data_IF_257014208317
#
_entry.id   IF_257014208317
#
_cell.length_a   1.000
_cell.length_b   1.000
_cell.length_c   1.000
_cell.angle_alpha   90.00
_cell.angle_beta   90.00
_cell.angle_gamma   90.00
#
_symmetry.space_group_name_H-M   'P 1'
#
loop_
_entity.id
_entity.type
_entity.pdbx_description
1 polymer ?
#
# COMPACT_ATOMS: atom_id res chain seq x y z
N UNK A 1 -10.82 7.47 -18.33
CA UNK A 1 -12.01 7.78 -17.52
C UNK A 1 -11.78 8.61 -15.80
N UNK A 2 -13.02 9.52 -15.79
CA UNK A 2 -12.96 10.08 -14.35
C UNK A 2 -15.00 9.63 -14.17
N UNK A 3 -14.69 9.35 -12.91
CA UNK A 3 -16.13 9.34 -12.36
C UNK A 3 -16.47 10.73 -11.71
N UNK A 4 -17.75 11.07 -12.00
CA UNK A 4 -18.57 12.50 -11.22
C UNK A 4 -18.39 12.24 -9.85
N UNK A 5 -18.21 13.43 -8.88
CA UNK A 5 -17.50 12.94 -7.69
C UNK A 5 -18.39 14.63 -6.78
N UNK A 6 -19.58 14.05 -5.82
CA UNK A 6 -20.50 14.93 -4.95
C UNK A 6 -20.88 16.24 -5.74
N UNK A 7 -21.31 15.66 -6.66
CA UNK A 7 -21.25 17.14 -8.02
C UNK A 7 -20.56 17.85 -8.46
N UNK A 8 -19.65 17.64 -8.98
CA UNK A 8 -18.19 18.09 -9.31
C UNK A 8 -18.25 17.08 -10.77
N UNK A 9 -18.11 17.65 -11.66
CA UNK A 9 -18.21 17.86 -13.37
C UNK A 9 -16.76 16.92 -13.14
N UNK A 10 -16.35 16.23 -14.58
CA UNK A 10 -15.34 15.51 -14.55
C UNK A 10 -13.99 16.18 -14.86
N UNK A 11 -14.22 17.35 -15.37
CA UNK A 11 -12.99 18.22 -16.49
C UNK A 11 -12.75 19.31 -14.86
N UNK A 12 -14.04 19.46 -13.91
CA UNK A 12 -13.02 20.23 -12.80
C UNK A 12 -12.68 19.65 -11.84
N UNK A 13 -12.76 17.87 -11.91
CA UNK A 13 -12.14 16.73 -11.05
C UNK A 13 -10.83 16.88 -11.45
N UNK A 14 -10.76 16.64 -12.82
CA UNK A 14 -9.01 16.79 -14.34
C UNK A 14 -8.69 18.04 -13.42
N UNK A 15 -8.89 19.17 -13.42
CA UNK A 15 -8.43 20.30 -12.96
C UNK A 15 -7.64 20.42 -11.49
N UNK A 16 -8.35 20.01 -10.78
CA UNK A 16 -8.25 19.73 -9.40
C UNK A 16 -6.72 18.92 -9.61
N UNK A 17 -6.93 17.92 -9.72
CA UNK A 17 -6.18 16.18 -9.99
C UNK A 17 -4.89 17.14 -10.26
N UNK A 18 -4.82 17.62 -11.65
CA UNK A 18 -3.18 18.36 -12.21
C UNK A 18 -3.02 19.47 -11.35
N UNK A 19 -3.34 19.99 -10.57
CA UNK A 19 -2.94 21.11 -9.50
C UNK A 19 -1.79 20.51 -8.67
N UNK A 20 -2.02 19.06 -8.40
CA UNK A 20 -0.95 18.45 -7.62
C UNK A 20 0.54 18.60 -7.59
N UNK A 21 1.31 18.80 -6.78
CA UNK A 21 2.52 19.19 -6.91
C UNK A 21 3.56 18.36 -7.81
N UNK A 22 3.15 17.24 -7.31
CA UNK A 22 3.71 15.86 -8.30
C UNK A 22 3.56 16.31 -9.95
N UNK A 23 3.03 17.22 -10.55
CA UNK A 23 2.86 18.05 -12.05
C UNK A 23 3.76 18.93 -11.74
N UNK A 24 4.75 19.52 -10.70
CA UNK A 24 5.08 21.11 -10.78
C UNK A 24 6.24 20.83 -11.53
N UNK A 25 7.20 19.58 -11.88
CA UNK A 25 8.11 19.26 -12.86
C UNK A 25 7.56 18.94 -14.35
N UNK A 26 6.61 18.53 -14.41
CA UNK A 26 5.94 18.55 -15.72
C UNK A 26 5.24 19.63 -16.45
N UNK A 27 4.60 20.96 -15.46
CA UNK A 27 4.06 21.77 -16.15
C UNK A 27 6.05 22.53 -16.65
N UNK A 28 6.92 22.56 -15.62
CA UNK A 28 7.89 23.30 -15.86
C UNK A 28 8.58 22.82 -17.21
N UNK A 29 8.61 21.36 -17.57
CA UNK A 29 9.26 20.79 -18.43
C UNK A 29 8.35 20.93 -19.99
N UNK A 30 6.83 20.91 -20.05
CA UNK A 30 6.25 21.42 -20.58
C UNK A 30 4.81 21.48 -20.82
N UNK A 31 4.83 23.17 -20.38
CA UNK A 31 3.49 23.81 -20.45
C UNK A 31 2.35 23.15 -20.63
N UNK A 32 2.03 22.86 -21.86
CA UNK A 32 1.10 22.80 -22.64
C UNK A 32 0.61 20.55 -22.45
N UNK A 33 1.18 20.09 -21.33
CA UNK A 33 0.97 18.72 -21.65
C UNK A 33 -0.29 17.80 -21.16
N UNK A 34 -1.11 19.42 -20.82
CA UNK A 34 -3.18 19.17 -20.33
C UNK A 34 -3.16 18.93 -21.75
N UNK A 35 -2.81 19.68 -22.98
CA UNK A 35 -3.64 19.37 -24.14
C UNK A 35 -3.84 17.66 -24.16
N UNK A 36 -2.44 16.77 -24.62
CA UNK A 36 -2.40 15.44 -24.43
C UNK A 36 -3.47 14.69 -23.82
N UNK A 37 -4.14 15.46 -22.75
CA UNK A 37 -5.50 14.55 -22.12
C UNK A 37 -6.73 15.23 -22.50
N UNK A 38 -7.64 13.79 -22.95
CA UNK A 38 -8.99 14.15 -22.63
C UNK A 38 -9.66 13.17 -21.57
N UNK A 39 -10.25 13.70 -21.00
CA UNK A 39 -11.45 13.79 -20.14
C UNK A 39 -12.63 12.33 -20.27
N UNK A 40 -12.97 11.11 -20.23
CA UNK A 40 -14.48 10.99 -20.91
C UNK A 40 -14.82 10.32 -19.26
N UNK A 41 -16.05 10.79 -19.14
CA UNK A 41 -16.92 10.14 -18.01
C UNK A 41 -16.88 8.76 -17.88
N UNK A 42 -17.16 7.77 -16.86
CA UNK A 42 -17.02 6.49 -16.77
C UNK A 42 -17.02 5.93 -15.21
N UNK A 43 -18.00 5.43 -14.60
CA UNK A 43 -17.75 4.67 -12.97
C UNK A 43 -18.36 3.61 -13.20
N UNK A 44 -16.77 2.92 -13.05
CA UNK A 44 -16.67 0.86 -12.97
C UNK A 44 -18.61 0.20 -12.17
N UNK A 45 -19.11 1.31 -11.32
CA UNK A 45 -20.32 0.35 -10.11
C UNK A 45 -21.39 1.10 -11.07
N UNK A 46 -21.46 1.30 -12.93
CA UNK A 46 -22.72 1.57 -13.66
C UNK A 46 -22.63 0.65 -14.63
N UNK A 47 -23.77 0.77 -14.83
CA UNK A 47 -24.21 -0.30 -16.32
C UNK A 47 -23.30 -0.04 -17.44
N UNK A 48 -22.74 -0.82 -18.15
CA UNK A 48 -21.76 -0.11 -19.16
C UNK A 48 -20.51 0.96 -18.91
N UNK A 49 -20.32 0.27 -18.04
CA UNK A 49 -19.43 1.66 -17.11
C UNK A 49 -19.64 3.40 -17.36
N UNK A 50 -21.36 3.25 -17.77
CA UNK A 50 -21.59 4.76 -17.71
C UNK A 50 -21.06 5.49 -19.06
N UNK A 51 -20.92 4.92 -19.67
CA UNK A 51 -20.25 5.73 -21.13
C UNK A 51 -21.40 6.38 -21.96
N UNK A 52 -21.81 7.32 -22.43
CA UNK A 52 -22.28 7.82 -23.68
C UNK A 52 -22.01 6.86 -24.48
N UNK A 53 -22.89 6.57 -25.91
CA UNK A 53 -22.98 6.16 -26.73
C UNK A 53 -21.43 6.48 -27.94
N UNK A 54 -21.85 7.85 -27.88
CA UNK A 54 -20.52 8.47 -28.54
C UNK A 54 -19.12 8.58 -27.82
N UNK A 55 -19.01 8.43 -26.76
CA UNK A 55 -17.81 8.33 -26.17
C UNK A 55 -17.15 7.04 -26.27
N UNK A 56 -18.18 5.91 -26.07
CA UNK A 56 -18.14 4.22 -26.47
C UNK A 56 -17.28 4.00 -27.84
N UNK A 57 -17.97 4.79 -29.02
CA UNK A 57 -17.76 4.59 -30.25
C UNK A 57 -16.15 5.14 -30.53
N UNK A 58 -16.15 6.23 -29.86
CA UNK A 58 -14.41 7.07 -29.92
C UNK A 58 -13.58 6.18 -29.32
N UNK A 59 -13.79 5.81 -28.14
CA UNK A 59 -12.91 4.46 -27.69
C UNK A 59 -12.69 3.10 -28.79
N UNK A 60 -13.91 3.01 -28.77
CA UNK A 60 -14.06 1.77 -29.74
C UNK A 60 -12.51 2.26 -31.31
N UNK A 61 -13.04 3.36 -31.83
CA UNK A 61 -12.30 3.55 -32.53
C UNK A 61 -10.84 4.30 -32.56
N UNK A 62 -10.15 4.85 -31.51
CA UNK A 62 -8.96 5.16 -31.41
C UNK A 62 -8.01 4.60 -30.16
N UNK A 63 -8.43 3.74 -28.98
CA UNK A 63 -7.73 3.36 -28.27
C UNK A 63 -6.69 2.07 -28.83
N UNK A 64 -5.67 2.00 -28.71
CA UNK A 64 -4.74 1.24 -28.84
C UNK A 64 -4.29 0.34 -27.41
N UNK A 65 -4.29 0.89 -26.44
CA UNK A 65 -4.01 0.31 -25.11
C UNK A 65 -4.44 0.55 -23.85
N UNK A 66 -5.43 -0.22 -23.83
CA UNK A 66 -6.09 0.15 -22.19
C UNK A 66 -5.34 -0.36 -21.27
N UNK A 67 -5.06 0.56 -20.31
CA UNK A 67 -4.49 0.59 -18.64
C UNK A 67 -6.16 0.35 -17.58
N UNK A 68 -6.18 -0.41 -17.28
CA UNK A 68 -7.13 -1.04 -16.25
C UNK A 68 -6.46 -1.38 -14.72
N UNK A 69 -6.28 -0.33 -14.48
CA UNK A 69 -5.70 0.20 -12.98
C UNK A 69 -6.99 0.45 -11.69
N UNK A 70 -7.99 1.06 -12.49
CA UNK A 70 -9.39 1.71 -11.19
C UNK A 70 -9.53 -0.13 -10.43
N UNK A 71 -9.82 0.18 -9.36
CA UNK A 71 -10.13 -0.56 -8.15
C UNK A 71 -10.77 -0.31 -7.13
N UNK A 72 -11.34 -1.00 -6.07
CA UNK A 72 -12.18 -0.87 -4.99
C UNK A 72 -10.65 -1.47 -4.10
N UNK A 73 -10.09 -0.45 -3.34
CA UNK A 73 -8.98 -1.07 -2.21
C UNK A 73 -9.62 -0.68 -1.13
N UNK A 74 -10.54 0.07 -0.46
CA UNK A 74 -11.10 -0.11 0.81
C UNK A 74 -11.58 -1.22 0.90
N UNK A 75 -11.37 -2.22 1.88
CA UNK A 75 -11.40 -3.11 2.64
C UNK A 75 -12.41 -3.50 3.12
N UNK A 76 -12.93 -2.52 3.55
CA UNK A 76 -14.43 -2.34 4.81
C UNK A 76 -15.83 -2.19 3.81
N UNK A 77 -15.51 -2.01 2.21
CA UNK A 77 -16.85 -1.55 1.34
C UNK A 77 -17.83 -2.61 1.63
N UNK A 78 -19.05 -2.16 1.28
CA UNK A 78 -20.01 -3.21 0.69
C UNK A 78 -19.42 -4.22 0.54
N UNK A 79 -19.92 -5.84 -0.07
CA UNK A 79 -18.57 -7.12 -0.94
C UNK A 79 -19.58 -6.69 -1.91
N UNK A 80 -20.98 -6.52 -2.41
CA UNK A 80 -21.59 -5.94 -3.40
C UNK A 80 -20.56 -5.30 -4.44
N UNK A 81 -20.31 -3.52 -3.88
CA UNK A 81 -19.37 -2.91 -4.42
C UNK A 81 -18.06 -2.50 -4.77
N UNK A 82 -17.65 -3.99 -4.26
CA UNK A 82 -16.56 -4.89 -4.25
C UNK A 82 -16.07 -5.08 -5.54
N UNK A 83 -17.16 -6.33 -5.61
CA UNK A 83 -17.33 -7.15 -6.40
C UNK A 83 -17.79 -6.71 -7.62
N UNK A 84 -18.27 -5.58 -7.53
CA UNK A 84 -18.99 -4.70 -8.94
C UNK A 84 -17.79 -3.89 -10.04
N UNK A 85 -17.06 -3.61 -8.81
CA UNK A 85 -15.94 -2.51 -9.39
C UNK A 85 -14.44 -3.47 -9.76
N UNK A 86 -14.58 -4.43 -8.64
CA UNK A 86 -12.84 -4.93 -9.42
C UNK A 86 -13.42 -6.17 -10.23
N UNK A 87 -14.65 -7.22 -10.30
CA UNK A 87 -14.72 -8.21 -11.14
C UNK A 87 -15.77 -7.94 -12.00
N UNK A 88 -17.15 -7.08 -12.20
CA UNK A 88 -17.62 -7.05 -13.10
C UNK A 88 -17.42 -6.27 -14.29
N UNK A 89 -16.85 -4.86 -13.59
CA UNK A 89 -16.04 -3.95 -14.26
C UNK A 89 -15.17 -4.31 -14.86
N UNK A 90 -14.48 -5.22 -14.98
CA UNK A 90 -13.39 -5.78 -15.57
C UNK A 90 -13.88 -6.62 -16.82
N UNK A 91 -14.97 -7.14 -16.22
CA UNK A 91 -15.32 -7.94 -17.67
C UNK A 91 -16.15 -6.81 -18.71
N UNK A 92 -16.76 -6.15 -18.12
CA UNK A 92 -17.59 -4.91 -18.90
C UNK A 92 -15.92 -4.03 -19.72
N UNK A 93 -15.06 -3.87 -19.31
CA UNK A 93 -13.81 -3.18 -20.09
C UNK A 93 -13.19 -4.38 -20.95
N UNK A 94 -12.91 -5.27 -20.24
CA UNK A 94 -12.90 -7.07 -21.66
C UNK A 94 -13.71 -6.18 -22.37
N UNK A 95 -14.82 -6.49 -22.45
CA UNK A 95 -15.93 -6.49 -23.85
C UNK A 95 -16.01 -5.28 -24.63
N UNK A 96 -15.55 -4.26 -23.95
CA UNK A 96 -14.71 -2.84 -24.75
C UNK A 96 -13.74 -3.41 -25.43
N UNK A 97 -12.60 -3.56 -24.80
CA UNK A 97 -11.45 -4.18 -25.61
C UNK A 97 -11.76 -4.65 -26.88
N UNK A 98 -12.49 -5.60 -26.86
CA UNK A 98 -12.58 -6.59 -27.47
C UNK A 98 -13.57 -5.94 -28.99
N UNK A 99 -13.72 -4.90 -28.52
CA UNK A 99 -14.60 -3.96 -29.26
C UNK A 99 -13.32 -3.21 -30.52
N UNK A 100 -12.52 -2.66 -29.75
CA UNK A 100 -11.57 -1.61 -29.76
C UNK A 100 -10.28 -2.26 -31.23
N UNK A 101 -10.67 -1.24 -32.26
CA UNK A 101 -10.04 -1.48 -33.25
C UNK A 101 -8.79 -1.77 -33.89
N UNK A 102 -7.79 -1.33 -33.05
CA UNK A 102 -6.54 -1.00 -33.03
C UNK A 102 -6.19 -1.41 -31.26
N UNK A 103 -6.55 -2.46 -30.92
CA UNK A 103 -5.83 -2.78 -29.35
C UNK A 103 -4.74 -3.06 -29.77
N UNK A 104 -3.19 -3.13 -28.83
CA UNK A 104 -2.41 -3.78 -29.30
C UNK A 104 -2.09 -4.33 -27.75
N UNK A 105 -2.72 -3.95 -26.86
CA UNK A 105 -2.93 -4.41 -25.29
C UNK A 105 -3.56 -3.61 -24.32
N UNK A 106 -4.85 -5.24 -23.37
CA UNK A 106 -5.38 -4.64 -22.41
C UNK A 106 -4.80 -5.34 -21.78
N UNK A 107 -4.11 -3.90 -20.28
CA UNK A 107 -3.10 -4.32 -19.38
C UNK A 107 -4.20 -4.40 -17.94
N UNK A 108 -4.42 -5.48 -17.61
CA UNK A 108 -5.29 -5.32 -15.70
C UNK A 108 -3.74 -5.37 -14.65
N UNK A 109 -4.10 -4.31 -13.72
CA UNK A 109 -2.94 -3.48 -12.42
C UNK A 109 -4.00 -4.63 -11.29
N UNK A 110 -3.34 -6.40 -10.93
CA UNK A 110 -3.52 -6.99 -10.24
C UNK A 110 -2.75 -6.40 -9.00
N UNK A 111 -2.50 -7.36 -7.71
CA UNK A 111 -1.78 -7.32 -6.96
C UNK A 111 -0.65 -8.92 -6.44
N UNK A 112 0.43 -8.32 -6.57
CA UNK A 112 1.38 -9.53 -6.24
C UNK A 112 0.28 -10.37 -5.14
N UNK A 113 -0.41 -10.00 -4.10
CA UNK A 113 -1.32 -10.45 -3.43
C UNK A 113 -2.39 -11.38 -3.38
N UNK A 114 -2.44 -11.59 -4.81
CA UNK A 114 -3.93 -12.01 -5.43
C UNK A 114 -3.95 -13.64 -5.03
N UNK A 115 -2.74 -13.77 -4.28
CA UNK A 115 -2.36 -15.51 -4.44
C UNK A 115 -1.31 -16.22 -3.48
N UNK A 116 -1.33 -14.94 -2.09
CA UNK A 116 -0.91 -14.76 -0.89
C UNK A 116 -0.87 -15.96 -0.48
N UNK A 117 -1.81 -17.25 -0.21
CA UNK A 117 -1.61 -18.31 0.15
C UNK A 117 -0.66 -19.34 -0.31
N UNK A 118 0.13 -19.48 -1.18
CA UNK A 118 1.40 -19.64 -1.95
C UNK A 118 2.55 -18.67 -1.19
N UNK A 119 3.49 -19.23 -0.82
CA UNK A 119 4.75 -18.83 0.23
C UNK A 119 5.36 -18.64 -1.01
N UNK A 120 5.49 -18.94 -2.27
CA UNK A 120 6.36 -18.88 -3.71
C UNK A 120 5.43 -18.10 -4.58
N UNK A 121 5.52 -16.58 -4.99
CA UNK A 121 4.26 -16.19 -6.16
C UNK A 121 4.55 -15.98 -7.31
N UNK A 122 4.65 -16.98 -8.37
CA UNK A 122 5.40 -16.66 -9.50
C UNK A 122 4.34 -16.10 -10.56
N UNK A 123 5.45 -15.89 -11.97
CA UNK A 123 4.63 -14.86 -13.06
C UNK A 123 3.44 -15.97 -13.94
N UNK A 124 2.67 -16.99 -13.02
CA UNK A 124 1.66 -17.50 -14.01
C UNK A 124 0.24 -17.32 -13.29
N UNK A 125 -0.72 -17.59 -13.78
CA UNK A 125 -2.53 -17.47 -13.62
C UNK A 125 -2.20 -19.02 -12.69
N UNK A 126 -2.95 -18.93 -11.66
CA UNK A 126 -3.48 -19.73 -10.71
C UNK A 126 -4.65 -20.08 -10.94
N UNK A 127 -5.42 -21.32 -10.54
CA UNK A 127 -6.74 -21.49 -10.30
C UNK A 127 -7.35 -20.42 -9.07
N UNK A 128 -8.73 -19.78 -9.83
CA UNK A 128 -9.87 -18.97 -9.69
C UNK A 128 -10.19 -19.17 -8.28
N UNK A 129 -10.81 -18.55 -7.46
CA UNK A 129 -11.63 -18.32 -6.87
C UNK A 129 -12.63 -18.86 -6.69
N UNK A 130 -13.53 -18.65 -7.49
CA UNK A 130 -14.84 -18.40 -8.13
C UNK A 130 -14.87 -18.22 -9.57
N UNK A 131 -16.38 -18.30 -10.13
CA UNK A 131 -16.72 -18.17 -11.57
C UNK A 131 -18.02 -16.99 -11.26
N UNK A 132 -18.00 -16.69 -12.28
CA UNK A 132 -18.86 -15.46 -12.71
C UNK A 132 -20.54 -15.73 -12.03
N UNK A 133 -20.88 -16.86 -11.95
CA UNK A 133 -22.32 -17.36 -11.63
C UNK A 133 -22.41 -16.83 -9.88
N UNK A 134 -21.02 -17.32 -9.42
CA UNK A 134 -21.17 -16.93 -7.96
C UNK A 134 -20.88 -15.66 -7.40
N UNK A 135 -19.99 -14.61 -8.27
CA UNK A 135 -19.72 -13.44 -8.39
C UNK A 135 -21.59 -12.62 -8.36
N UNK A 136 -22.57 -13.40 -9.41
CA UNK A 136 -23.36 -12.70 -9.76
C UNK A 136 -24.27 -13.00 -7.93
N UNK A 137 -24.44 -14.13 -8.15
CA UNK A 137 -25.34 -14.59 -6.83
C UNK A 137 -24.80 -13.44 -5.38
N UNK A 138 -23.78 -13.50 -4.99
CA UNK A 138 -23.22 -12.37 -3.80
C UNK A 138 -23.60 -11.11 -3.82
N UNK A 139 -23.62 -10.87 -5.20
CA UNK A 139 -23.88 -9.03 -5.40
C UNK A 139 -25.12 -9.33 -4.88
N UNK A 140 -26.15 -9.89 -5.60
CA UNK A 140 -27.72 -10.07 -5.26
C UNK A 140 -27.78 -10.13 -4.14
N UNK A 141 -27.09 -11.25 -3.33
CA UNK A 141 -27.34 -11.51 -1.93
C UNK A 141 -27.24 -10.23 -0.63
N UNK A 142 -25.61 -9.65 -1.33
CA UNK A 142 -25.21 -8.61 -0.36
C UNK A 142 -26.27 -6.93 -0.39
N UNK A 143 -27.17 -6.59 -1.66
CA UNK A 143 -28.35 -5.88 -2.40
C UNK A 143 -29.14 -6.19 -1.99
N UNK A 144 -30.11 -7.26 -1.73
CA UNK A 144 -30.93 -7.84 -1.13
C UNK A 144 -31.37 -7.82 0.26
N UNK A 145 -30.21 -7.79 1.02
CA UNK A 145 -29.76 -7.48 2.62
C UNK A 145 -29.25 -6.13 2.76
N UNK A 146 -30.39 -5.43 3.28
CA UNK A 146 -29.80 -3.66 3.71
C UNK A 146 -28.76 -3.94 4.12
N UNK A 147 -28.62 -4.86 5.69
CA UNK A 147 -27.69 -5.35 6.36
C UNK A 147 -25.75 -5.58 5.68
N UNK A 148 -26.11 -5.93 4.27
CA UNK A 148 -25.10 -6.94 3.77
C UNK A 148 -24.63 -8.02 4.13
N UNK A 149 -23.78 -8.77 3.09
CA UNK A 149 -23.59 -10.10 4.19
C UNK A 149 -23.15 -10.31 5.23
N UNK A 150 -23.42 -10.92 5.94
CA UNK A 150 -22.60 -11.75 7.20
C UNK A 150 -21.13 -11.50 6.95
N UNK A 151 -19.99 -11.16 8.51
CA UNK A 151 -18.71 -11.54 8.23
C UNK A 151 -18.50 -13.43 7.84
N UNK A 152 -19.21 -13.92 8.81
CA UNK A 152 -19.16 -15.42 8.96
C UNK A 152 -19.19 -15.77 7.36
N UNK A 153 -20.16 -15.09 6.77
CA UNK A 153 -20.42 -15.44 5.23
C UNK A 153 -19.23 -14.85 3.79
N UNK A 154 -18.67 -13.59 4.77
CA UNK A 154 -17.58 -13.48 3.45
C UNK A 154 -16.45 -13.86 3.75
N UNK A 155 -16.04 -14.54 5.24
CA UNK A 155 -14.87 -15.65 5.60
C UNK A 155 -15.01 -16.91 5.12
N UNK A 156 -16.40 -17.17 5.19
CA UNK A 156 -16.50 -18.54 4.50
C UNK A 156 -16.33 -18.77 2.40
N UNK A 157 -16.42 -17.41 2.07
CA UNK A 157 -15.84 -17.10 1.12
C UNK A 157 -14.70 -16.61 0.36
N UNK A 158 -13.82 -15.87 1.09
CA UNK A 158 -12.58 -15.67 1.09
C UNK A 158 -11.75 -16.93 1.07
N UNK A 159 -12.09 -18.03 2.38
CA UNK A 159 -11.31 -19.04 2.74
C UNK A 159 -9.84 -18.98 2.85
N UNK A 160 -8.92 -19.13 1.46
CA UNK A 160 -7.73 -19.25 1.34
C UNK A 160 -7.08 -17.20 1.53
N UNK A 161 -7.81 -16.68 1.19
CA UNK A 161 -7.55 -15.44 0.75
C UNK A 161 -7.89 -14.44 2.62
N UNK A 162 -6.79 -13.49 2.72
CA UNK A 162 -7.06 -12.59 3.88
C UNK A 162 -8.39 -11.54 3.84
N UNK A 163 -9.00 -11.29 2.34
CA UNK A 163 -10.05 -10.65 2.30
C UNK A 163 -10.18 -10.38 0.89
N UNK A 164 -11.27 -9.99 0.91
CA UNK A 164 -12.81 -10.08 0.14
C UNK A 164 -11.67 -8.92 -1.69
N UNK A 165 -10.75 -7.91 -0.93
CA UNK A 165 -9.69 -7.45 -2.44
C UNK A 165 -8.76 -8.32 -2.53
N UNK A 166 -8.60 -9.06 -1.78
CA UNK A 166 -7.47 -9.88 -2.56
C UNK A 166 -8.22 -11.06 -3.36
N UNK A 167 -9.21 -11.24 -2.86
CA UNK A 167 -10.28 -12.47 -3.66
C UNK A 167 -10.78 -11.84 -4.89
N UNK A 168 -11.27 -10.38 -4.83
CA UNK A 168 -11.81 -10.19 -6.33
C UNK A 168 -10.48 -9.75 -7.27
N UNK A 169 -9.23 -9.66 -6.73
CA UNK A 169 -8.35 -9.07 -7.60
C UNK A 169 -8.05 -11.02 -8.52
N UNK A 170 -8.00 -11.86 -7.53
CA UNK A 170 -7.58 -13.27 -8.15
C UNK A 170 -8.89 -13.54 -9.21
N UNK A 171 -10.45 -13.03 -8.67
CA UNK A 171 -11.27 -13.67 -9.89
C UNK A 171 -10.84 -12.87 -10.84
N UNK A 172 -11.10 -11.88 -11.11
CA UNK A 172 -10.41 -10.84 -11.94
C UNK A 172 -9.50 -11.08 -13.04
N UNK A 173 -8.44 -11.58 -12.62
CA UNK A 173 -7.30 -12.18 -13.31
C UNK A 173 -7.79 -13.47 -13.75
N UNK A 174 -8.73 -14.30 -13.40
CA UNK A 174 -9.25 -15.26 -14.56
C UNK A 174 -9.74 -14.80 -15.25
N UNK A 175 -10.85 -13.84 -15.31
CA UNK A 175 -11.85 -13.18 -16.11
C UNK A 175 -10.81 -13.16 -17.42
N UNK A 176 -9.49 -12.67 -17.04
CA UNK A 176 -8.62 -11.54 -17.89
C UNK A 176 -7.99 -12.86 -18.74
N UNK A 177 -7.87 -14.43 -18.15
CA UNK A 177 -7.32 -15.56 -18.64
C UNK A 177 -8.20 -16.04 -19.75
N UNK A 178 -9.34 -16.33 -19.49
CA UNK A 178 -10.38 -16.91 -19.82
C UNK A 178 -10.65 -16.10 -20.99
N UNK A 179 -10.72 -14.64 -20.91
CA UNK A 179 -11.20 -13.50 -22.33
C UNK A 179 -10.46 -13.83 -23.07
N UNK A 180 -9.52 -13.59 -22.07
CA UNK A 180 -8.08 -13.41 -23.69
C UNK A 180 -8.00 -14.89 -24.41
N UNK A 181 -8.09 -16.44 -24.07
CA UNK A 181 -7.93 -17.24 -24.81
C UNK A 181 -9.16 -17.50 -25.71
N UNK A 182 -10.28 -17.28 -24.97
CA UNK A 182 -11.64 -17.45 -25.95
C UNK A 182 -11.62 -16.24 -27.24
N UNK A 183 -10.83 -15.14 -27.03
CA UNK A 183 -11.18 -14.07 -27.57
C UNK A 183 -9.58 -13.59 -28.60
N UNK A 184 -8.57 -14.31 -28.23
CA UNK A 184 -7.22 -14.25 -28.69
C UNK A 184 -6.88 -12.30 -28.71
N UNK A 185 -7.29 -11.72 -26.90
CA UNK A 185 -7.58 -10.88 -26.83
C UNK A 185 -6.10 -10.19 -26.52
N UNK A 186 -4.89 -9.47 -26.42
CA UNK A 186 -3.88 -9.36 -26.10
C UNK A 186 -3.79 -8.88 -24.92
N UNK A 187 -3.86 -9.88 -23.60
CA UNK A 187 -3.81 -9.16 -22.19
C UNK A 187 -2.87 -9.27 -21.50
N UNK A 188 -2.24 -8.49 -20.84
CA UNK A 188 -1.34 -8.58 -19.57
C UNK A 188 -2.17 -8.49 -18.03
N UNK A 189 -1.76 -9.27 -17.02
CA UNK A 189 -1.72 -9.31 -15.89
C UNK A 189 -0.56 -8.29 -14.85
N UNK A 190 -0.82 -7.45 -14.31
CA UNK A 190 0.49 -6.31 -14.05
C UNK A 190 0.16 -6.58 -12.31
N UNK A 191 1.01 -7.39 -11.36
CA UNK A 191 1.12 -7.88 -10.25
C UNK A 191 2.45 -6.86 -9.46
N UNK A 192 1.79 -5.65 -8.74
CA UNK A 192 2.72 -5.13 -8.33
C UNK A 192 2.49 -5.57 -6.51
N UNK A 193 3.85 -5.45 -5.48
CA UNK A 193 3.77 -5.27 -4.19
C UNK A 193 2.89 -4.60 -3.38
N UNK A 194 3.22 -4.02 -2.14
CA UNK A 194 3.34 -2.96 -1.58
C UNK A 194 4.12 -1.79 -1.76
N UNK A 195 3.07 -0.77 -2.86
CA UNK A 195 3.51 0.29 -3.33
C UNK A 195 3.70 1.47 -2.28
N UNK A 196 4.95 1.76 -2.24
CA UNK A 196 5.06 3.46 -1.25
C UNK A 196 5.91 4.96 -2.14
N UNK A 197 6.40 5.71 -1.79
CA UNK A 197 6.56 6.51 -1.77
C UNK A 197 7.66 6.48 -3.22
N UNK A 198 7.89 7.70 -4.49
CA UNK A 198 8.63 7.98 -5.04
C UNK A 198 10.61 8.01 -4.55
N UNK A 199 10.88 6.73 -5.51
CA UNK A 199 12.72 6.73 -5.25
C UNK A 199 13.12 7.80 -5.86
N UNK A 200 12.90 8.42 -7.21
CA UNK A 200 13.81 8.90 -7.89
C UNK A 200 12.65 10.42 -8.25
N UNK A 201 11.85 10.60 -8.73
CA UNK A 201 11.32 10.80 -9.68
C UNK A 201 9.47 11.43 -9.49
N UNK A 202 8.95 12.08 -9.07
CA UNK A 202 9.44 13.85 -9.90
C UNK A 202 9.74 14.17 -9.06
N UNK A 203 9.20 14.11 -7.65
CA UNK A 203 9.45 14.69 -6.17
C UNK A 203 9.61 13.36 -5.08
N UNK A 204 10.18 14.18 -3.85
CA UNK A 204 9.75 12.58 -2.48
C UNK A 204 8.09 13.15 -2.34
N UNK A 205 7.30 12.11 -3.24
CA UNK A 205 5.65 11.92 -3.69
C UNK A 205 5.16 10.79 -2.11
N UNK A 206 4.11 11.06 -2.02
CA UNK A 206 3.20 9.85 -1.53
C UNK A 206 1.55 9.64 -1.66
N UNK A 207 0.93 9.30 -2.27
CA UNK A 207 -0.11 9.45 -3.23
C UNK A 207 -1.16 8.70 -2.20
N UNK A 208 -0.93 7.99 -1.01
CA UNK A 208 -1.82 7.95 -0.11
C UNK A 208 -1.85 8.23 1.40
N UNK A 209 -2.79 7.87 1.88
CA UNK A 209 -2.84 8.39 3.67
C UNK A 209 -3.56 6.94 4.34
N UNK A 210 -3.15 5.74 3.99
CA UNK A 210 -3.14 4.42 4.45
C UNK A 210 -2.24 3.56 4.28
N UNK A 211 -2.64 2.36 5.08
CA UNK A 211 -1.63 1.21 5.47
C UNK A 211 0.15 1.79 5.91
N UNK A 212 1.14 1.22 5.41
CA UNK A 212 2.19 1.70 5.86
C UNK A 212 2.59 3.30 5.73
N UNK A 213 1.83 4.15 4.86
CA UNK A 213 2.18 5.58 5.52
C UNK A 213 1.66 6.06 7.08
N UNK A 214 0.89 5.59 7.82
CA UNK A 214 0.04 5.72 8.48
C UNK A 214 0.75 4.99 9.53
N UNK A 215 1.52 3.82 9.83
CA UNK A 215 2.01 3.30 10.51
C UNK A 215 3.38 3.88 10.73
N UNK A 216 4.05 4.12 9.54
CA UNK A 216 5.92 5.15 9.60
C UNK A 216 5.26 6.25 10.14
N UNK A 217 3.96 6.86 10.04
CA UNK A 217 3.88 8.46 10.25
C UNK A 217 3.91 8.12 11.46
N UNK A 218 3.28 7.27 12.25
CA UNK A 218 2.95 7.16 13.79
C UNK A 218 4.10 6.83 14.51
N UNK A 219 5.15 6.04 13.85
CA UNK A 219 6.43 5.89 14.37
C UNK A 219 7.34 7.21 14.27
N UNK A 220 7.56 7.72 13.24
CA UNK A 220 7.87 9.10 13.00
C UNK A 220 8.07 10.11 14.21
N UNK A 221 6.38 10.26 14.65
CA UNK A 221 5.79 11.30 15.53
C UNK A 221 5.72 10.62 16.71
N UNK A 222 6.23 9.86 17.07
CA UNK A 222 6.28 8.69 18.46
C UNK A 222 5.26 8.51 19.02
N UNK A 223 4.02 7.90 18.26
CA UNK A 223 2.87 7.15 18.21
C UNK A 223 3.10 5.29 18.41
N UNK A 224 3.81 4.90 17.60
CA UNK A 224 4.26 3.96 17.80
C UNK A 224 5.87 3.74 18.00
N UNK A 225 5.65 2.50 18.73
CA UNK A 225 7.32 2.02 19.66
C UNK A 225 7.21 0.55 19.45
N UNK A 226 6.40 -0.67 19.65
CA UNK A 226 6.43 -1.71 19.88
C UNK A 226 5.28 -2.37 18.73
N UNK A 227 6.17 -3.53 18.36
CA UNK A 227 5.45 -3.97 16.70
C UNK A 227 5.54 -5.62 17.11
N UNK A 228 4.26 -6.26 17.14
CA UNK A 228 4.68 -7.89 17.15
C UNK A 228 4.59 -8.32 15.41
N UNK A 229 6.42 -8.62 15.19
CA UNK A 229 6.95 -8.58 13.89
C UNK A 229 8.20 -9.70 14.39
N UNK A 230 8.35 -10.76 12.78
CA UNK A 230 9.59 -11.46 13.19
C UNK A 230 10.27 -10.69 12.28
N UNK A 231 11.91 -10.64 13.27
CA UNK A 231 13.15 -9.40 12.87
C UNK A 231 13.76 -10.02 11.61
N UNK A 232 13.34 -11.39 10.96
CA UNK A 232 13.79 -11.92 10.20
C UNK A 232 12.85 -11.58 8.36
N UNK A 233 11.53 -11.40 8.97
CA UNK A 233 10.68 -11.64 7.46
C UNK A 233 11.36 -10.08 6.65
N UNK A 234 11.22 -10.73 5.28
CA UNK A 234 11.20 -9.50 4.42
C UNK A 234 10.32 -8.70 4.04
N UNK A 235 10.09 -7.28 4.22
CA UNK A 235 8.64 -6.58 3.44
C UNK A 235 8.96 -6.01 2.10
N UNK A 236 8.19 -6.50 1.18
CA UNK A 236 7.85 -6.38 0.03
C UNK A 236 7.35 -5.04 -0.03
N UNK A 237 8.46 -3.70 -0.77
CA UNK A 237 8.00 -2.49 -0.47
C UNK A 237 8.25 -2.12 -2.02
N UNK A 238 7.81 -1.53 -2.91
CA UNK A 238 8.21 -1.29 -4.26
C UNK A 238 8.07 0.69 -4.24
N UNK A 239 8.95 1.23 -4.97
CA UNK A 239 8.98 2.49 -5.31
C UNK A 239 7.70 2.55 -6.43
N UNK A 240 6.70 3.83 -6.27
CA UNK A 240 5.85 4.08 -7.50
C UNK A 240 6.24 4.25 -8.74
N UNK A 241 7.12 5.07 -8.53
CA UNK A 241 8.06 5.90 -9.65
C UNK A 241 8.15 4.72 -10.98
N UNK A 242 9.39 3.68 -9.80
CA UNK A 242 9.76 2.61 -10.60
C UNK A 242 8.82 1.25 -10.56
N UNK A 243 7.57 1.05 -10.39
CA UNK A 243 6.57 0.57 -10.64
C UNK A 243 5.79 0.75 -11.77
N UNK A 244 5.75 2.00 -11.90
CA UNK A 244 4.87 2.51 -13.16
C UNK A 244 5.64 2.42 -14.47
N UNK A 245 7.28 2.72 -13.89
CA UNK A 245 8.65 2.60 -15.41
C UNK A 245 8.21 1.09 -15.72
N UNK A 246 8.02 0.10 -14.52
CA UNK A 246 8.07 -1.45 -14.97
C UNK A 246 6.86 -1.76 -15.96
N UNK A 247 5.85 -1.04 -15.32
CA UNK A 247 4.41 -1.52 -16.05
C UNK A 247 4.54 -0.60 -17.72
N UNK A 248 5.55 -0.09 -18.13
CA UNK A 248 5.36 0.85 -18.88
C UNK A 248 6.64 -0.48 -19.89
N UNK A 249 7.49 -0.75 -19.46
CA UNK A 249 8.32 -1.57 -19.94
C UNK A 249 7.83 -2.85 -19.99
N UNK A 250 6.58 -3.62 -19.24
CA UNK A 250 6.13 -4.55 -19.62
C UNK A 250 5.35 -4.57 -21.05
N UNK A 251 4.45 -3.20 -20.75
CA UNK A 251 3.89 -2.81 -21.87
C UNK A 251 4.64 -3.12 -23.45
N UNK A 252 5.68 -2.23 -23.44
CA UNK A 252 6.21 -2.17 -24.67
C UNK A 252 6.52 -3.51 -25.07
N UNK A 253 7.75 -4.14 -23.97
CA UNK A 253 7.86 -5.57 -24.76
C UNK A 253 6.84 -6.39 -24.84
N UNK A 254 5.67 -6.32 -24.29
CA UNK A 254 4.73 -7.18 -24.39
C UNK A 254 3.77 -7.06 -25.89
N UNK A 255 4.04 -5.85 -26.36
CA UNK A 255 3.75 -5.12 -27.79
C UNK A 255 4.90 -5.29 -28.70
N UNK A 256 6.30 -5.77 -28.62
CA UNK A 256 6.80 -5.50 -29.19
C UNK A 256 8.01 -6.96 -29.74
N UNK A 257 7.71 -7.56 -28.30
CA UNK A 257 8.12 -8.85 -28.30
C UNK A 257 7.53 -9.89 -27.96
N UNK A 258 6.41 -10.43 -28.11
CA UNK A 258 5.60 -11.35 -27.62
C UNK A 258 5.66 -11.83 -29.06
N UNK A 259 5.73 -13.60 -28.26
CA UNK A 259 5.72 -14.63 -29.23
C UNK A 259 4.37 -15.36 -29.42
N UNK A 260 3.46 -14.95 -28.42
CA UNK A 260 2.07 -15.77 -28.73
C UNK A 260 1.00 -14.69 -28.03
N UNK A 261 -0.03 -14.62 -28.44
CA UNK A 261 -1.11 -14.17 -27.70
C UNK A 261 -2.23 -14.83 -26.25
N UNK A 262 -0.93 -16.07 -25.56
CA UNK A 262 -1.89 -15.77 -24.76
C UNK A 262 -1.24 -15.15 -23.53
N UNK A 263 -2.12 -14.98 -22.54
CA UNK A 263 -2.14 -13.60 -21.85
C UNK A 263 -0.99 -13.97 -20.96
N UNK A 264 -0.54 -12.66 -20.39
CA UNK A 264 0.94 -13.22 -19.61
C UNK A 264 0.55 -12.44 -17.98
N UNK A 265 1.50 -12.86 -17.41
CA UNK A 265 1.38 -12.66 -16.22
C UNK A 265 2.80 -11.77 -15.73
N UNK A 266 2.66 -10.39 -15.08
CA UNK A 266 4.43 -9.93 -14.54
C UNK A 266 3.75 -9.67 -13.40
N UNK A 267 5.25 -10.09 -12.16
CA UNK A 267 5.14 -9.63 -10.72
C UNK A 267 5.99 -8.65 -10.69
N UNK A 268 5.67 -7.31 -10.13
CA UNK A 268 6.68 -6.60 -9.39
C UNK A 268 6.98 -6.45 -7.73
N UNK A 269 8.17 -7.20 -7.53
CA UNK A 269 8.40 -6.96 -6.06
C UNK A 269 9.78 -7.07 -5.86
N UNK A 270 10.44 -6.46 -4.50
CA UNK A 270 11.66 -6.59 -4.27
C UNK A 270 11.89 -8.08 -3.24
N UNK A 271 10.81 -8.33 -3.01
CA UNK A 271 11.56 -9.88 -2.45
C UNK A 271 12.44 -10.71 -2.96
N UNK A 272 11.87 -11.07 -3.81
CA UNK A 272 13.14 -12.20 -5.28
C UNK A 272 14.26 -11.13 -5.85
N UNK A 273 14.15 -9.85 -5.83
CA UNK A 273 15.39 -9.01 -6.11
C UNK A 273 15.80 -8.01 -5.82
N UNK A 274 15.72 -7.54 -4.39
CA UNK A 274 16.60 -7.05 -3.54
C UNK A 274 15.52 -6.81 -2.22
N UNK A 275 15.86 -7.43 -1.01
CA UNK A 275 14.95 -8.15 -0.28
C UNK A 275 15.18 -7.04 0.84
N UNK A 276 14.54 -6.21 1.53
CA UNK A 276 14.64 -5.15 2.73
C UNK A 276 13.99 -6.58 3.79
N UNK A 277 14.98 -6.27 5.11
CA UNK A 277 14.81 -7.32 6.38
C UNK A 277 13.76 -6.18 7.11
N UNK A 278 12.88 -6.53 7.51
CA UNK A 278 11.97 -5.41 8.23
C UNK A 278 12.81 -4.67 9.99
N UNK A 279 13.88 -5.53 10.24
CA UNK A 279 14.79 -5.33 11.61
C UNK A 279 15.66 -4.40 10.27
N UNK A 280 16.12 -4.26 9.48
CA UNK A 280 17.03 -3.23 8.71
C UNK A 280 16.21 -2.20 8.57
N UNK A 281 15.53 -2.23 7.92
CA UNK A 281 14.44 -1.14 7.63
C UNK A 281 14.13 -0.42 8.60
N UNK A 282 13.78 -0.98 10.11
CA UNK A 282 13.43 0.05 11.22
C UNK A 282 14.81 0.65 11.87
N UNK A 283 15.84 -0.29 11.78
CA UNK A 283 17.34 0.23 12.01
C UNK A 283 17.46 1.51 11.58
N UNK A 284 17.67 1.51 10.08
CA UNK A 284 18.06 2.71 8.91
C UNK A 284 16.98 4.23 9.28
N UNK A 285 15.60 3.50 9.21
CA UNK A 285 14.68 4.86 9.76
C UNK A 285 14.91 5.43 10.88
N UNK A 286 14.87 4.47 12.21
CA UNK A 286 15.38 5.34 13.30
C UNK A 286 16.73 6.09 12.97
N UNK A 287 17.53 5.84 12.93
CA UNK A 287 18.82 6.38 12.42
C UNK A 287 18.21 7.97 11.46
N UNK A 288 17.76 7.76 10.49
CA UNK A 288 17.27 8.71 9.99
C UNK A 288 16.32 10.11 10.78
N UNK A 289 15.24 8.93 11.08
CA UNK A 289 14.33 10.26 12.04
C UNK A 289 15.05 10.65 13.29
N UNK A 290 16.31 10.07 13.95
CA UNK A 290 17.19 11.03 14.92
C UNK A 290 17.62 11.91 14.22
N UNK A 291 18.53 11.87 13.00
CA UNK A 291 18.75 12.73 12.68
C UNK A 291 17.80 14.23 11.95
N UNK A 292 16.79 13.72 11.44
CA UNK A 292 15.72 14.74 11.14
C UNK A 292 14.56 14.14 11.75
N UNK A 293 14.66 14.41 13.13
CA UNK A 293 13.16 15.12 13.82
C UNK A 293 12.32 15.87 13.41
N UNK A 294 10.79 15.01 13.74
CA UNK A 294 9.54 15.50 13.83
C UNK A 294 9.22 16.41 14.29
N UNK A 295 8.86 18.04 13.87
CA UNK A 295 8.51 19.03 15.20
C UNK A 295 6.77 18.27 15.71
N UNK A 296 6.69 17.91 15.33
CA UNK A 296 5.12 16.81 15.89
C UNK A 296 5.03 16.01 16.61
N UNK A 297 6.82 15.35 16.68
CA UNK A 297 6.95 14.13 17.57
C UNK A 297 6.48 14.40 19.03
N UNK A 298 6.01 13.44 19.56
CA UNK A 298 5.65 13.40 20.86
C UNK A 298 6.56 12.80 21.95
N UNK A 299 7.05 11.93 21.50
CA UNK A 299 8.29 11.16 22.32
C UNK A 299 9.34 10.52 21.39
N UNK A 300 10.28 10.69 22.02
CA UNK A 300 11.93 10.27 21.46
C UNK A 300 11.87 8.80 20.48
N UNK A 301 12.47 8.69 19.35
CA UNK A 301 12.13 7.77 17.97
C UNK A 301 12.55 6.33 18.87
N UNK A 302 12.19 5.83 19.17
CA UNK A 302 12.33 4.12 19.46
C UNK A 302 11.48 3.05 18.78
N UNK A 303 12.15 2.02 18.54
CA UNK A 303 11.42 0.75 18.04
C UNK A 303 12.00 -0.18 18.83
N UNK A 304 10.86 -1.50 19.71
CA UNK A 304 11.06 -3.27 19.66
C UNK A 304 10.03 -3.29 18.92
N UNK A 305 10.82 -4.64 18.32
CA UNK A 305 9.82 -5.52 17.55
C UNK A 305 10.08 -7.47 18.78
N UNK A 306 8.96 -7.57 18.73
CA UNK A 306 8.88 -8.47 19.47
C UNK A 306 7.93 -9.82 18.70
N UNK A 307 8.91 -10.86 18.75
CA UNK A 307 7.99 -12.49 18.74
C UNK A 307 6.79 -12.90 19.35
N UNK A 308 7.01 -12.28 20.62
CA UNK A 308 6.14 -13.05 21.45
C UNK A 308 5.00 -12.26 22.12
N UNK A 309 3.59 -12.93 21.83
CA UNK A 309 2.62 -12.11 22.08
C UNK A 309 1.93 -11.29 23.16
N UNK A 310 2.49 -11.98 23.96
CA UNK A 310 2.60 -11.74 25.80
C UNK A 310 3.79 -10.51 25.89
N UNK A 311 4.67 -10.35 25.54
CA UNK A 311 5.64 -9.58 25.84
C UNK A 311 5.02 -8.31 24.60
N UNK A 312 4.67 -8.90 23.59
CA UNK A 312 4.18 -7.54 22.82
C UNK A 312 3.01 -7.00 23.84
N UNK A 313 1.82 -7.56 24.16
CA UNK A 313 0.96 -6.93 24.86
C UNK A 313 1.08 -5.99 25.87
N UNK A 314 2.25 -6.55 26.66
CA UNK A 314 3.09 -6.06 27.78
C UNK A 314 3.45 -4.49 27.58
N UNK A 315 4.27 -4.73 26.78
CA UNK A 315 4.72 -3.16 26.07
C UNK A 315 4.09 -2.78 25.26
N UNK A 316 3.43 -3.26 24.41
CA UNK A 316 2.07 -1.84 23.95
C UNK A 316 1.15 -1.71 25.04
N UNK A 317 0.94 -2.14 25.98
CA UNK A 317 -0.05 -1.78 27.32
C UNK A 317 1.33 -0.29 27.81
N UNK A 318 2.43 -0.43 27.91
CA UNK A 318 3.03 0.42 29.10
C UNK A 318 3.70 1.26 27.94
N UNK A 319 3.71 1.27 26.60
CA UNK A 319 4.43 2.13 25.90
C UNK A 319 3.48 2.80 24.63
N UNK A 320 2.20 2.42 24.88
CA UNK A 320 0.83 3.01 24.25
C UNK A 320 -0.69 2.75 24.94
N UNK A 321 -0.79 2.41 25.57
CA UNK A 321 -2.33 2.37 26.26
C UNK A 321 -1.94 3.72 27.17
N UNK A 322 -1.06 3.04 28.67
CA UNK A 322 -1.13 4.06 29.43
C UNK A 322 -0.42 5.11 29.36
N UNK A 323 0.39 5.52 28.36
CA UNK A 323 0.69 6.48 27.96
C UNK A 323 -0.42 8.07 27.52
N UNK A 324 -1.21 7.63 26.62
CA UNK A 324 -2.02 7.89 26.03
C UNK A 324 -3.16 8.01 26.52
N UNK A 325 -3.87 7.31 27.70
CA UNK A 325 -4.82 7.56 28.58
C UNK A 325 -4.21 8.48 29.71
N UNK A 326 -3.41 8.58 30.15
CA UNK A 326 -3.05 9.56 31.05
C UNK A 326 -2.63 10.88 30.40
N UNK A 327 -2.46 10.86 28.60
CA UNK A 327 -2.46 12.40 28.66
C UNK A 327 -3.70 12.80 28.03
N UNK A 328 -4.36 12.00 27.85
CA UNK A 328 -5.99 11.97 27.33
C UNK A 328 -7.06 12.67 28.56
N UNK A 329 -6.25 11.61 29.59
CA UNK A 329 -7.14 12.14 31.09
C UNK A 329 -6.67 13.79 31.29
N UNK A 330 -5.40 14.30 31.32
CA UNK A 330 -4.90 15.25 31.49
C UNK A 330 -5.42 16.51 30.56
N UNK A 331 -5.53 16.01 29.24
CA UNK A 331 -6.63 17.04 28.46
C UNK A 331 -7.96 17.26 28.89
N UNK A 332 -8.72 16.05 29.15
CA UNK A 332 -9.92 16.12 29.48
C UNK A 332 -9.83 17.55 30.67
N UNK A 333 -8.88 16.79 32.00
CA UNK A 333 -8.77 18.00 33.08
C UNK A 333 -8.66 19.76 32.62
N UNK A 334 -7.85 19.43 31.51
CA UNK A 334 -7.87 20.97 30.55
C UNK A 334 -8.97 21.44 30.37
N UNK A 335 -10.02 21.09 30.19
CA UNK A 335 -11.29 20.90 28.79
C UNK A 335 -11.05 20.79 27.87
N UNK A 336 -9.49 20.32 27.44
CA UNK A 336 -10.12 19.80 25.78
C UNK A 336 -10.20 18.28 25.63
N UNK A 337 -10.76 18.37 24.30
CA UNK A 337 -11.23 16.70 24.07
C UNK A 337 -9.21 15.67 23.92
N UNK A 338 -10.08 14.56 24.50
CA UNK A 338 -8.88 13.21 24.20
C UNK A 338 -8.73 13.40 22.75
N UNK A 339 -7.68 12.70 22.38
CA UNK A 339 -6.86 12.86 20.79
C UNK A 339 -6.02 11.41 20.70
N UNK A 340 -5.41 10.78 22.03
CA UNK A 340 -4.52 9.96 21.84
C UNK A 340 -5.10 8.69 21.68
N UNK A 341 -6.12 8.17 22.08
CA UNK A 341 -6.79 7.01 22.39
C UNK A 341 -7.24 6.73 21.29
N UNK A 342 -7.83 8.00 20.32
CA UNK A 342 -8.64 7.79 18.70
C UNK A 342 -7.26 7.44 17.94
N UNK A 343 -5.48 8.17 17.90
CA UNK A 343 -5.01 7.48 17.29
C UNK A 343 -4.69 6.58 17.29
N UNK A 344 -4.17 5.68 18.53
CA UNK A 344 -4.27 4.37 19.14
C UNK A 344 -5.10 3.56 18.60
N UNK A 345 -6.03 3.84 18.18
CA UNK A 345 -7.62 3.02 17.52
C UNK A 345 -6.89 2.75 15.97
N UNK A 346 -6.70 4.11 15.49
CA UNK A 346 -5.84 4.44 14.16
C UNK A 346 -5.19 3.48 13.86
N UNK A 347 -4.15 3.39 14.98
CA UNK A 347 -2.96 2.77 14.64
C UNK A 347 -2.75 1.44 14.67
N UNK A 348 -3.56 0.75 15.70
CA UNK A 348 -4.05 -0.62 16.05
C UNK A 348 -4.79 -1.61 14.97
N UNK A 349 -5.82 -0.60 14.19
CA UNK A 349 -6.90 -0.70 13.32
C UNK A 349 -5.65 -1.08 11.87
N UNK A 350 -4.75 -0.15 11.51
CA UNK A 350 -3.72 -0.63 10.56
C UNK A 350 -2.66 -1.73 10.51
N UNK A 351 -2.48 -1.18 11.81
CA UNK A 351 -1.29 -2.45 12.28
C UNK A 351 -1.61 -3.53 12.34
N UNK A 352 -2.95 -4.14 12.53
CA UNK A 352 -3.62 -6.03 12.57
C UNK A 352 -3.30 -5.89 11.08
N UNK A 353 -3.98 -5.09 9.91
CA UNK A 353 -3.95 -5.17 8.53
C UNK A 353 -2.74 -5.40 7.98
N UNK A 354 -1.55 -4.77 8.21
CA UNK A 354 -0.39 -5.41 7.94
C UNK A 354 0.63 -6.33 8.64
N UNK A 355 0.30 -6.84 10.28
CA UNK A 355 0.97 -7.78 10.76
C UNK A 355 0.55 -8.78 10.33
N UNK A 356 -0.29 -9.25 9.29
CA UNK A 356 -0.72 -10.28 8.30
C UNK A 356 1.14 -10.66 7.01
N UNK A 357 1.21 -9.43 6.18
CA UNK A 357 2.17 -9.14 5.23
C UNK A 357 3.18 -9.50 6.56
N UNK A 358 3.65 -8.39 7.37
CA UNK A 358 5.12 -8.91 8.15
C UNK A 358 5.01 -9.86 8.77
N UNK A 359 4.56 -10.57 8.81
CA UNK A 359 4.57 -12.24 9.30
C UNK A 359 4.32 -13.37 8.16
N UNK A 360 4.39 -12.73 7.02
CA UNK A 360 4.19 -14.21 5.82
C UNK A 360 5.62 -14.02 4.95
N UNK A 361 6.35 -15.05 4.86
CA UNK A 361 7.57 -14.89 3.75
C UNK A 361 7.47 -14.97 2.58
N UNK A 362 6.83 -14.27 2.22
CA UNK A 362 6.31 -14.74 0.79
C UNK A 362 7.85 -14.34 -0.15
N UNK A 363 7.95 -14.76 -1.58
CA UNK A 363 8.66 -14.52 -2.70
C UNK A 363 8.23 -14.42 -3.60
N UNK A 364 8.00 -12.93 -4.09
CA UNK A 364 7.09 -12.38 -5.44
C UNK A 364 8.52 -12.56 -6.23
N UNK A 365 8.61 -13.77 -7.17
CA UNK A 365 9.40 -14.10 -8.35
C UNK A 365 9.10 -13.04 -9.28
N UNK A 366 9.73 -12.07 -9.95
CA UNK A 366 9.83 -10.87 -10.88
C UNK A 366 10.88 -11.06 -12.26
N UNK A 367 11.11 -12.36 -12.72
CA UNK A 367 11.88 -12.95 -13.54
C UNK A 367 11.40 -12.21 -15.04
N UNK A 368 10.34 -12.22 -15.44
CA UNK A 368 10.59 -11.47 -16.79
C UNK A 368 10.60 -10.22 -16.54
N UNK A 369 10.24 -9.55 -15.53
CA UNK A 369 10.84 -8.01 -15.61
C UNK A 369 11.98 -7.54 -15.61
N UNK A 370 12.93 -8.36 -15.00
CA UNK A 370 14.63 -8.67 -14.83
C UNK A 370 15.09 -9.04 -16.11
N UNK A 371 14.12 -9.86 -16.90
CA UNK A 371 14.36 -10.02 -18.58
C UNK A 371 14.19 -9.26 -19.29
N UNK A 372 13.67 -8.66 -19.55
CA UNK A 372 12.87 -7.08 -20.26
C UNK A 372 14.12 -5.96 -20.12
N UNK A 373 14.46 -5.64 -19.07
CA UNK A 373 15.70 -5.05 -19.18
C UNK A 373 17.19 -5.29 -19.64
N UNK A 374 17.12 -6.42 -20.22
CA UNK A 374 18.08 -7.17 -20.45
C UNK A 374 18.06 -6.78 -22.05
N UNK A 375 16.67 -6.33 -22.52
CA UNK A 375 16.45 -6.18 -23.95
C UNK A 375 15.98 -4.72 -24.39
N UNK A 376 16.04 -4.10 -22.94
CA UNK A 376 16.03 -2.39 -22.96
C UNK A 376 17.40 -1.80 -23.59
N UNK A 377 17.39 -0.80 -24.51
CA UNK A 377 18.97 0.06 -24.69
C UNK A 377 19.02 1.20 -23.49
N UNK A 378 20.49 1.41 -23.67
CA UNK A 378 20.62 2.37 -22.24
C UNK A 378 19.62 3.35 -22.42
N UNK A 379 19.19 4.30 -23.28
CA UNK A 379 18.58 5.39 -22.93
C UNK A 379 17.20 4.77 -22.84
N UNK A 380 16.73 4.08 -22.95
CA UNK A 380 15.40 3.61 -22.46
C UNK A 380 15.53 3.04 -20.63
N UNK A 381 17.03 2.44 -20.90
CA UNK A 381 17.30 2.13 -18.91
C UNK A 381 17.34 3.14 -18.38
N UNK A 382 17.78 4.58 -18.51
CA UNK A 382 17.91 5.91 -17.82
C UNK A 382 16.58 6.51 -17.81
N UNK A 383 15.42 6.55 -19.37
CA UNK A 383 14.12 7.35 -18.82
C UNK A 383 13.12 6.22 -18.32
N UNK A 384 13.43 5.20 -17.77
CA UNK A 384 12.15 4.09 -17.59
C UNK A 384 12.92 3.18 -16.46
N UNK A 385 13.15 4.12 -15.48
CA UNK A 385 14.32 2.92 -14.44
C UNK A 385 13.03 2.48 -13.52
N UNK A 386 13.69 0.84 -13.78
CA UNK A 386 12.75 -0.27 -12.98
C UNK A 386 13.34 -1.31 -12.25
N UNK A 387 15.20 -1.29 -12.27
CA UNK A 387 15.82 -1.94 -11.61
C UNK A 387 15.36 -1.89 -10.11
N UNK A 388 14.96 -2.70 -9.60
CA UNK A 388 14.46 -2.83 -8.37
C UNK A 388 16.25 -3.38 -7.23
N UNK A 389 17.31 -4.10 -7.94
CA UNK A 389 18.47 -4.26 -7.74
C UNK A 389 19.30 -3.34 -7.58
N UNK A 390 19.20 -2.02 -8.41
CA UNK A 390 19.53 -0.98 -7.83
C UNK A 390 19.13 -0.04 -6.71
N UNK A 391 18.34 -0.13 -6.36
CA UNK A 391 17.79 0.54 -4.89
C UNK A 391 18.43 0.49 -3.75
N UNK A 392 18.74 1.49 -3.21
CA UNK A 392 19.59 1.50 -2.15
C UNK A 392 18.14 1.93 -0.86
N UNK A 393 18.34 1.08 -0.27
CA UNK A 393 17.09 0.96 0.53
C UNK A 393 17.39 2.31 1.97
N UNK A 394 18.23 2.43 2.06
CA UNK A 394 18.84 3.64 3.21
C UNK A 394 18.30 4.84 2.72
N UNK A 395 18.36 5.25 1.29
CA UNK A 395 17.92 6.94 0.26
C UNK A 395 16.70 6.42 0.17
N UNK A 396 16.09 5.50 -0.38
CA UNK A 396 14.95 5.10 -0.35
C UNK A 396 13.72 5.68 0.86
N UNK A 397 13.88 4.80 1.97
CA UNK A 397 13.67 5.12 3.08
C UNK A 397 13.92 6.69 4.08
N UNK A 398 14.74 7.19 3.29
CA UNK A 398 14.90 8.60 3.94
C UNK A 398 14.21 9.64 2.65
N UNK A 399 14.08 9.34 1.65
CA UNK A 399 13.02 9.67 0.98
C UNK A 399 11.58 9.92 1.24
N UNK A 400 11.21 8.42 1.65
CA UNK A 400 9.72 8.37 2.22
C UNK A 400 9.20 9.32 3.08
N UNK A 401 10.54 9.58 4.16
CA UNK A 401 10.53 10.38 5.30
C UNK A 401 10.56 11.61 4.78
N UNK A 402 10.98 12.17 3.81
CA UNK A 402 10.97 13.48 3.40
C UNK A 402 9.63 13.82 2.71
N UNK A 403 8.82 12.60 1.89
CA UNK A 403 7.62 12.36 1.56
C UNK A 403 6.91 12.43 2.79
N UNK A 404 6.73 11.82 3.72
CA UNK A 404 5.92 12.32 4.84
C UNK A 404 6.09 13.25 5.73
N UNK A 405 7.50 14.34 5.68
CA UNK A 405 7.11 15.49 6.21
C UNK A 405 6.65 16.21 5.25
N UNK A 406 6.24 16.26 4.31
CA UNK A 406 5.85 16.83 3.32
C UNK A 406 4.10 16.80 3.45
N UNK A 407 3.87 15.55 3.66
CA UNK A 407 2.48 15.73 3.59
C UNK A 407 1.88 16.07 5.41
N UNK A 408 2.90 16.12 6.31
CA UNK A 408 2.71 16.97 7.16
C UNK A 408 2.86 18.36 7.38
N UNK A 409 2.43 18.99 6.29
CA UNK A 409 3.32 20.41 6.11
C UNK A 409 4.60 20.78 6.75
N UNK A 410 5.80 19.63 6.29
CA UNK A 410 7.13 19.79 7.53
C UNK A 410 8.17 19.84 6.23
N UNK A 411 9.08 20.71 6.38
CA UNK A 411 10.02 21.29 5.49
C UNK A 411 11.03 19.58 5.51
N UNK A 412 11.23 19.18 4.37
CA UNK A 412 12.17 18.00 4.00
C UNK A 412 12.99 17.45 5.24
N UNK A 413 14.36 18.77 5.48
CA UNK A 413 14.90 18.48 6.62
C UNK A 413 14.06 18.95 8.12
N UNK A 414 14.62 18.57 9.23
CA UNK A 414 14.25 19.11 10.23
C UNK A 414 15.17 20.21 10.47
N UNK A 415 13.93 21.06 11.37
CA UNK A 415 14.28 22.90 11.91
C UNK A 415 15.12 22.70 13.11
N UNK A 416 15.88 23.49 13.09
CA UNK A 416 16.17 23.59 14.73
C UNK A 416 15.38 23.59 15.89
N UNK A 417 14.40 24.21 15.81
CA UNK A 417 13.08 23.62 16.69
C UNK A 417 13.15 22.76 16.68
N UNK A 418 12.99 21.47 16.09
CA UNK A 418 12.83 20.04 15.76
C UNK A 418 13.59 19.21 16.63
N UNK A 419 15.39 19.41 15.65
CA UNK A 419 16.06 19.06 17.02
C UNK A 419 16.41 19.16 18.25
N UNK A 420 16.07 20.92 18.49
CA UNK A 420 16.15 21.24 20.32
C UNK A 420 14.82 20.60 20.63
N UNK A 421 13.49 19.95 20.47
CA UNK A 421 12.59 18.89 21.16
C UNK A 421 12.49 17.89 20.95
N UNK A 422 13.97 17.42 19.74
CA UNK A 422 14.02 16.01 20.02
C UNK A 422 15.29 15.69 21.08
N UNK A 423 16.00 16.66 21.12
CA UNK A 423 17.05 16.54 22.61
C UNK A 423 16.10 16.17 23.95
N UNK A 424 15.33 17.33 23.91
CA UNK A 424 14.37 17.01 25.26
C UNK A 424 13.70 15.83 25.31
N UNK A 425 13.16 15.72 24.33
CA UNK A 425 12.38 13.76 24.25
C UNK A 425 13.20 12.94 24.59
N UNK A 426 14.62 12.76 24.24
CA UNK A 426 15.67 12.07 24.41
C UNK A 426 16.33 12.03 25.37
N UNK A 427 16.43 12.99 26.35
CA UNK A 427 16.33 13.19 27.68
C UNK A 427 15.00 12.76 28.47
N UNK A 428 13.82 13.08 28.46
CA UNK A 428 13.03 13.01 28.88
C UNK A 428 12.58 11.03 29.04
N UNK A 429 13.25 10.52 27.87
CA UNK A 429 12.98 9.09 27.39
C UNK A 429 13.92 8.65 28.21
N UNK A 430 15.26 9.07 28.33
CA UNK A 430 15.94 7.86 29.18
C UNK A 430 16.01 8.35 30.39
N UNK A 431 15.60 9.57 31.29
CA UNK A 431 15.20 9.50 32.30
C UNK A 431 13.85 8.74 33.01
N UNK A 432 13.04 8.35 32.23
CA UNK A 432 11.83 7.22 32.21
C UNK A 432 12.37 6.12 32.12
N UNK A 433 13.35 5.64 31.07
CA UNK A 433 13.47 4.50 31.03
C UNK A 433 14.82 4.37 32.52
N UNK A 434 15.70 5.17 33.03
CA UNK A 434 16.54 5.09 33.76
C UNK A 434 15.56 4.72 35.39
N UNK A 435 14.38 5.26 35.22
CA UNK A 435 13.43 5.66 36.79
C UNK A 435 12.88 4.33 36.85
N UNK A 436 12.38 3.27 35.61
CA UNK A 436 11.81 1.93 35.50
C UNK A 436 12.70 1.22 36.05
N UNK A 437 14.04 1.55 35.20
CA UNK A 437 14.86 0.32 35.70
C UNK A 437 15.41 0.64 37.01
N UNK A 438 15.22 1.42 37.61
CA UNK A 438 15.69 1.98 39.07
C UNK A 438 14.35 1.17 40.29
N UNK A 439 13.32 1.46 39.51
CA UNK A 439 12.26 0.86 40.51
C UNK A 439 12.08 -0.59 40.02
N UNK A 440 12.29 -1.31 38.81
CA UNK A 440 12.70 -2.46 38.86
C UNK A 440 13.82 -3.50 39.75
N UNK A 441 14.80 -2.79 39.77
CA UNK A 441 15.73 -3.11 40.23
C UNK A 441 15.44 -3.00 41.83
N UNK A 442 14.71 -1.96 42.73
CA UNK A 442 14.37 -2.15 43.85
C UNK A 442 12.85 -3.27 43.97
N UNK A 443 11.97 -3.65 43.13
CA UNK A 443 11.13 -4.74 43.33
C UNK A 443 11.84 -5.73 43.75
N UNK A 444 12.61 -6.44 42.94
CA UNK A 444 13.89 -7.39 42.74
C UNK A 444 14.77 -7.49 43.48
N UNK A 445 14.99 -6.71 44.58
CA UNK A 445 15.65 -6.30 45.49
C UNK A 445 14.68 -6.63 46.87
N UNK A 446 13.23 -6.06 46.24
CA UNK A 446 12.41 -6.65 47.68
C UNK A 446 12.42 -7.61 47.86
N UNK A 447 11.95 -8.50 46.66
CA UNK A 447 11.33 -9.82 46.78
C UNK A 447 12.33 -10.92 46.89
N UNK A 448 13.42 -10.01 46.58
CA UNK A 448 14.60 -11.54 47.29
C UNK A 448 15.46 -11.18 48.23
N UNK A 449 15.32 -10.40 48.82
CA UNK A 449 15.26 -10.01 50.36
C UNK A 449 14.16 -10.21 51.34
N UNK A 450 12.63 -10.92 50.63
CA UNK A 450 11.93 -11.20 51.48
C UNK A 450 11.84 -12.56 51.29
N UNK A 451 12.28 -13.46 50.33
CA UNK A 451 12.51 -14.98 49.97
C UNK A 451 13.83 -15.46 51.15
N UNK A 452 14.60 -14.39 51.13
CA UNK A 452 15.92 -15.11 51.95
C UNK A 452 15.86 -14.97 53.11
N UNK A 453 14.69 -13.82 53.37
CA UNK A 453 14.47 -13.55 54.90
C UNK A 453 12.81 -14.87 55.39
N UNK A 454 12.51 -15.66 54.76
CA UNK A 454 11.91 -16.70 54.21
C UNK A 454 12.45 -17.82 54.65
N UNK A 455 13.35 -17.89 53.75
CA UNK A 455 14.29 -19.03 54.00
C UNK A 455 15.34 -19.21 55.31
N UNK A 456 15.69 -17.98 55.99
CA UNK A 456 16.37 -18.12 56.98
C UNK A 456 15.11 -18.51 58.19
N UNK A 457 13.84 -18.09 58.11
CA UNK A 457 12.95 -18.12 59.27
C UNK A 457 12.40 -19.92 59.38
#
# INVERSE_FOLDING_TARGET
MIRQKKGISVEERLNHFLKNDIFDKLREMNPNFMEKIEVIYGDLEKEDLGFSPEDRRRLVENVNVIIHNASMVYFVAKVSRILRTNVIATQKLLELARECRHLMAFVYVSTAYSHHYNQTIEEKFYPPPADLKLIKDLIRADEENAAGVTKEVVQSMVDKWINIYSFSKATAEELVRDFARKTSLPCIVYRPSIVISTYKEPIPWIGNKNGPVVLISAGMNGYLHVLYWYEHVTIDMIPVDMTINGLLAAIWDFVVNRKSNEPQVYNYGSSDWNPLKVFEGCAQGIEILRKNPSVKAVWYPFFICSNNILVFLLLHTLCHVLPSLFIDLFRLLRGKKPVLVRILFSVTKNYRLLSYFARSEWIIKADKLKEIQTRMNKVDLEEFPCDLGSVDWYKGIERFLMALRKLQNEPPYASIEAKRKNRNLMILHYTVCGLFALFSLYIFYTITSSFISFLSA
#
